data_IF_074992397417
#
_entry.id   IF_074992397417
#
_cell.length_a   1.000
_cell.length_b   1.000
_cell.length_c   1.000
_cell.angle_alpha   90.00
_cell.angle_beta   90.00
_cell.angle_gamma   90.00
#
_symmetry.space_group_name_H-M   'P 1'
#
loop_
_entity.id
_entity.type
_entity.pdbx_description
1 polymer ?
#
# COMPACT_ATOMS: atom_id res chain seq x y z
N UNK A 1 4.63 18.87 12.59
CA UNK A 1 4.44 19.97 10.78
C UNK A 1 5.49 19.26 9.67
N UNK A 2 4.38 18.79 8.43
CA UNK A 2 5.11 18.28 7.45
C UNK A 2 6.36 19.11 6.55
N UNK A 3 7.38 18.72 6.90
CA UNK A 3 8.83 19.26 6.66
C UNK A 3 8.62 19.82 5.18
N UNK A 4 9.12 20.88 4.88
CA UNK A 4 9.27 21.00 3.51
C UNK A 4 10.36 20.03 2.29
N UNK A 5 10.00 19.89 0.96
CA UNK A 5 11.15 18.53 0.66
C UNK A 5 12.82 19.05 0.78
N UNK A 6 12.50 20.40 0.73
CA UNK A 6 13.88 21.31 0.57
C UNK A 6 14.53 20.49 2.18
N UNK A 7 14.44 21.13 3.51
CA UNK A 7 14.80 20.79 4.21
C UNK A 7 15.21 19.14 4.60
N UNK A 8 13.61 18.51 4.09
CA UNK A 8 13.96 17.16 4.04
C UNK A 8 15.01 16.33 2.98
N UNK A 9 15.57 17.26 1.82
CA UNK A 9 16.69 16.84 1.46
C UNK A 9 17.76 17.26 1.91
N UNK A 10 17.80 18.74 2.56
CA UNK A 10 19.22 18.64 3.49
C UNK A 10 19.41 18.09 4.09
N UNK A 11 18.72 17.13 4.94
CA UNK A 11 18.87 16.09 6.13
C UNK A 11 19.72 14.91 5.30
N UNK A 12 18.79 14.50 4.08
CA UNK A 12 18.91 13.01 3.86
C UNK A 12 20.68 13.52 3.41
N UNK A 13 21.37 14.69 2.85
CA UNK A 13 22.47 14.92 2.51
C UNK A 13 23.60 15.21 3.44
N UNK A 14 23.60 15.78 4.49
CA UNK A 14 23.78 15.50 6.25
C UNK A 14 24.30 13.78 6.64
N UNK A 15 22.72 13.51 6.25
CA UNK A 15 23.17 11.62 6.53
C UNK A 15 24.15 10.80 5.65
N UNK A 16 24.14 10.89 4.55
CA UNK A 16 24.80 10.64 3.49
C UNK A 16 26.09 11.29 3.94
N UNK A 17 26.48 12.27 4.05
CA UNK A 17 28.00 12.52 4.38
C UNK A 17 28.71 12.35 5.45
N UNK A 18 27.70 11.86 6.84
CA UNK A 18 27.89 11.21 7.89
C UNK A 18 27.92 9.48 7.53
N UNK A 19 27.77 8.82 6.78
CA UNK A 19 27.71 7.70 6.15
C UNK A 19 29.33 7.59 5.64
N UNK A 20 29.38 8.15 4.69
CA UNK A 20 30.77 8.53 3.60
C UNK A 20 31.80 8.43 4.30
N UNK A 21 31.66 9.78 5.91
CA UNK A 21 32.84 10.08 6.78
C UNK A 21 33.09 8.54 7.57
N UNK A 22 31.91 8.06 7.86
CA UNK A 22 31.64 6.78 9.11
C UNK A 22 32.67 5.62 7.93
N UNK A 23 31.91 5.19 6.63
CA UNK A 23 32.89 4.12 5.70
C UNK A 23 34.03 4.47 5.70
N UNK A 24 34.89 5.71 5.58
CA UNK A 24 36.21 6.07 5.23
C UNK A 24 37.23 5.44 6.48
N UNK A 25 36.57 6.30 7.66
CA UNK A 25 36.98 5.93 8.93
C UNK A 25 37.22 4.44 9.73
N UNK A 26 36.05 3.49 8.99
CA UNK A 26 36.00 2.33 9.49
C UNK A 26 36.73 1.26 8.36
N UNK A 27 37.42 2.05 6.88
CA UNK A 27 38.17 1.32 5.96
C UNK A 27 37.06 0.28 5.82
N UNK A 28 36.03 0.93 5.10
CA UNK A 28 35.22 -0.49 4.39
C UNK A 28 35.89 -0.84 2.93
N UNK A 29 35.76 -1.65 2.74
CA UNK A 29 36.03 -2.06 1.08
C UNK A 29 35.07 -1.53 0.03
N UNK A 30 35.84 -1.68 -1.10
CA UNK A 30 35.28 -0.84 -2.21
C UNK A 30 33.85 -0.85 -2.68
N UNK A 31 33.88 -2.30 -2.60
CA UNK A 31 32.49 -3.15 -2.88
C UNK A 31 31.04 -1.98 -1.97
N UNK A 32 31.48 -2.07 -0.65
CA UNK A 32 30.56 -1.61 0.41
C UNK A 32 30.64 -0.34 -0.05
N UNK A 33 31.42 0.63 -0.35
CA UNK A 33 31.71 1.78 -0.26
C UNK A 33 30.90 1.92 -2.04
N UNK A 34 30.74 1.06 -3.25
CA UNK A 34 30.36 1.49 -4.20
C UNK A 34 28.55 0.70 -3.70
N UNK A 35 27.94 0.35 -3.05
CA UNK A 35 27.04 -0.13 -2.19
C UNK A 35 25.93 1.41 -1.81
N UNK A 36 26.91 1.86 -0.95
CA UNK A 36 26.78 3.08 -0.42
C UNK A 36 26.34 4.15 -1.59
N UNK A 37 26.90 4.59 -2.19
CA UNK A 37 27.15 5.38 -3.58
C UNK A 37 25.76 5.03 -4.59
N UNK A 38 25.85 4.08 -4.53
CA UNK A 38 24.32 3.24 -5.11
C UNK A 38 23.19 3.84 -4.16
N UNK A 39 23.10 4.10 -3.40
CA UNK A 39 21.70 3.97 -2.37
C UNK A 39 21.69 5.59 -2.28
N UNK A 40 23.06 6.35 -2.43
CA UNK A 40 22.93 7.47 -2.42
C UNK A 40 22.18 8.53 -3.80
N UNK A 41 22.29 7.43 -4.92
CA UNK A 41 22.01 7.99 -6.22
C UNK A 41 20.20 7.93 -6.19
N UNK A 42 19.17 7.32 -5.29
CA UNK A 42 17.67 7.40 -4.55
C UNK A 42 17.54 8.18 -4.08
N UNK A 43 18.41 9.52 -3.67
CA UNK A 43 18.18 10.28 -3.01
C UNK A 43 17.39 11.17 -3.69
N UNK A 44 17.69 11.41 -5.30
CA UNK A 44 16.85 12.32 -5.97
C UNK A 44 15.39 11.67 -5.90
N UNK A 45 15.10 10.58 -6.24
CA UNK A 45 14.28 9.64 -6.33
C UNK A 45 12.90 9.54 -5.19
N UNK A 46 13.95 9.39 -3.94
CA UNK A 46 13.01 9.42 -2.83
C UNK A 46 12.84 10.86 -2.31
N UNK A 47 13.33 12.08 -2.85
CA UNK A 47 12.57 12.73 -2.58
C UNK A 47 11.58 13.74 -3.62
N UNK A 48 11.59 13.56 -4.85
CA UNK A 48 10.68 13.50 -5.41
C UNK A 48 9.13 12.69 -5.43
N UNK A 49 9.18 11.36 -4.92
CA UNK A 49 8.18 10.41 -3.96
C UNK A 49 7.62 10.71 -2.87
N UNK A 50 8.46 11.80 -2.19
CA UNK A 50 7.53 12.43 -0.91
C UNK A 50 7.19 13.76 -1.14
N UNK A 51 7.73 14.38 -2.12
CA UNK A 51 6.94 15.75 -2.68
C UNK A 51 5.95 15.50 -3.52
N UNK A 52 5.96 14.49 -4.19
CA UNK A 52 4.51 14.16 -5.33
C UNK A 52 3.49 13.28 -4.18
N UNK A 53 3.62 12.74 -2.61
CA UNK A 53 2.81 12.21 -1.86
C UNK A 53 2.70 13.55 -1.30
N UNK A 54 3.20 15.10 -0.72
CA UNK A 54 2.74 15.96 -0.29
C UNK A 54 1.61 16.49 -1.15
N UNK A 55 2.17 16.78 -2.26
CA UNK A 55 1.45 17.51 -3.52
C UNK A 55 -0.05 16.89 -3.75
N UNK A 56 -0.32 15.46 -3.81
CA UNK A 56 -1.24 14.64 -3.82
C UNK A 56 -2.14 15.08 -3.03
N UNK A 57 -1.55 14.67 -1.45
CA UNK A 57 -1.95 15.57 -0.49
C UNK A 57 -3.17 17.04 0.13
N UNK A 58 -1.98 17.65 0.03
CA UNK A 58 -2.18 19.09 -0.37
C UNK A 58 -3.75 19.12 -1.16
N UNK A 59 -3.86 19.07 -2.52
CA UNK A 59 -4.91 19.01 -3.79
C UNK A 59 -5.83 18.42 -3.16
N UNK A 60 -5.98 17.03 -2.96
CA UNK A 60 -6.75 16.13 -2.03
C UNK A 60 -7.59 16.83 -0.79
N UNK A 61 -6.86 17.53 -0.29
CA UNK A 61 -7.36 18.63 1.36
C UNK A 61 -7.77 19.98 0.66
N UNK A 62 -7.64 20.33 0.02
CA UNK A 62 -8.02 21.86 -0.59
C UNK A 62 -9.02 22.09 -1.37
N UNK A 63 -9.31 20.47 -2.27
CA UNK A 63 -10.17 20.41 -2.98
C UNK A 63 -11.92 20.27 -1.96
N UNK A 64 -11.61 20.07 -0.45
CA UNK A 64 -12.62 20.33 -0.13
C UNK A 64 -13.11 21.35 0.35
N UNK A 65 -12.56 22.50 0.15
CA UNK A 65 -12.60 23.94 0.41
C UNK A 65 -13.19 24.31 1.96
N UNK A 66 -12.21 24.16 2.98
CA UNK A 66 -11.78 23.89 4.33
C UNK A 66 -11.70 25.24 5.09
N UNK A 67 -12.07 25.73 6.16
CA UNK A 67 -11.67 27.01 6.88
C UNK A 67 -10.32 26.39 7.45
N UNK A 68 -9.19 27.26 7.27
CA UNK A 68 -7.89 27.74 7.51
C UNK A 68 -7.12 26.56 8.64
N UNK A 69 -8.49 26.76 9.85
CA UNK A 69 -7.62 25.83 11.06
C UNK A 69 -8.20 24.29 10.97
N UNK A 70 -9.49 23.96 10.30
CA UNK A 70 -9.65 22.73 10.04
C UNK A 70 -8.92 22.00 9.15
N UNK A 71 -8.38 22.92 7.88
CA UNK A 71 -7.70 22.47 6.52
C UNK A 71 -6.22 21.85 7.56
N UNK A 72 -5.68 22.91 8.55
CA UNK A 72 -4.42 22.55 9.37
C UNK A 72 -4.37 21.40 10.17
N UNK A 73 -5.66 21.02 11.06
CA UNK A 73 -6.02 20.11 11.96
C UNK A 73 -6.11 18.88 10.68
N UNK A 74 -6.66 19.16 9.56
CA UNK A 74 -6.68 17.72 8.91
C UNK A 74 -5.49 17.38 8.61
N UNK A 75 -4.58 18.02 7.99
CA UNK A 75 -3.13 17.87 7.30
C UNK A 75 -2.01 17.75 8.48
N UNK A 76 -2.30 18.50 9.54
CA UNK A 76 -1.57 18.13 10.30
C UNK A 76 -1.46 16.65 11.73
N UNK A 77 -2.64 16.42 11.99
CA UNK A 77 -3.17 15.60 13.56
C UNK A 77 -4.25 14.65 12.73
N UNK A 78 -5.24 14.72 11.67
CA UNK A 78 -6.02 14.07 11.23
C UNK A 78 -5.50 12.62 10.23
N UNK A 79 -4.88 13.01 9.54
CA UNK A 79 -4.01 12.25 8.49
C UNK A 79 -2.82 11.54 9.18
N UNK A 80 -2.06 11.35 9.75
CA UNK A 80 -1.17 11.66 10.66
C UNK A 80 -1.73 10.37 11.37
N UNK A 81 -2.71 10.53 12.19
CA UNK A 81 -3.77 10.14 13.17
C UNK A 81 -4.32 8.52 12.25
N UNK A 82 -4.66 8.78 11.33
CA UNK A 82 -5.04 7.50 11.00
C UNK A 82 -3.83 6.68 10.24
N UNK A 83 -2.94 7.09 9.56
CA UNK A 83 -1.86 6.57 9.20
C UNK A 83 -1.20 5.65 10.67
N UNK A 84 -0.89 6.33 11.49
CA UNK A 84 -0.58 5.97 12.92
C UNK A 84 -1.58 4.81 13.54
N UNK A 85 -2.52 5.18 13.47
CA UNK A 85 -3.74 3.68 13.66
C UNK A 85 -3.43 2.61 12.94
N UNK A 86 -3.58 2.74 11.64
CA UNK A 86 -3.53 1.95 10.22
C UNK A 86 -1.94 0.97 10.84
N UNK A 87 -0.65 1.97 10.86
CA UNK A 87 0.20 1.17 11.20
C UNK A 87 0.35 0.34 12.35
N UNK A 88 0.05 0.80 13.46
CA UNK A 88 -0.40 0.52 14.79
C UNK A 88 -1.25 -1.29 14.24
N UNK A 89 -1.81 -1.20 13.64
CA UNK A 89 -3.25 -2.96 13.33
C UNK A 89 -2.13 -4.01 12.48
N UNK A 90 -0.91 -3.34 11.99
CA UNK A 90 0.01 -4.14 10.88
C UNK A 90 1.08 -4.14 11.69
N UNK A 91 1.56 -3.77 12.68
CA UNK A 91 2.87 -4.15 13.64
C UNK A 91 2.59 -5.54 14.20
N UNK A 92 3.50 -6.08 14.34
CA UNK A 92 3.68 -7.54 15.37
C UNK A 92 4.83 -7.04 16.56
N UNK A 93 4.21 -7.32 17.26
CA UNK A 93 4.87 -6.94 18.91
C UNK A 93 3.98 -6.18 19.46
N UNK A 94 3.39 -6.58 20.98
CA UNK A 94 2.30 -5.74 21.10
C UNK A 94 2.45 -4.27 22.14
N UNK A 95 3.61 -3.83 22.88
CA UNK A 95 4.25 -2.69 22.82
C UNK A 95 4.21 -2.05 21.95
N UNK A 96 4.90 -2.10 20.85
CA UNK A 96 5.20 -1.58 19.92
C UNK A 96 3.61 -0.98 18.98
N UNK A 97 2.58 -1.64 18.76
CA UNK A 97 1.09 -2.00 18.70
C UNK A 97 0.68 -0.56 19.58
N UNK A 98 1.13 -0.68 21.26
CA UNK A 98 -0.06 0.22 22.09
C UNK A 98 0.49 1.54 21.95
N UNK A 99 1.92 1.66 21.74
CA UNK A 99 2.70 2.76 21.57
C UNK A 99 1.86 3.63 20.31
N UNK A 100 2.40 2.64 19.65
CA UNK A 100 1.95 3.64 17.81
C UNK A 100 -0.12 3.81 18.30
N UNK A 101 -0.76 2.84 18.70
CA UNK A 101 -2.30 3.28 18.83
C UNK A 101 -2.50 4.58 20.08
N UNK A 102 -1.36 4.64 21.08
CA UNK A 102 -1.54 5.85 21.92
C UNK A 102 -1.12 7.02 21.23
N UNK A 103 -0.14 7.03 20.17
CA UNK A 103 0.37 8.26 19.47
C UNK A 103 -0.87 8.60 18.92
N UNK A 104 -1.52 7.97 17.84
CA UNK A 104 -2.64 8.27 17.19
C UNK A 104 -3.96 8.56 18.00
N UNK A 105 -3.93 8.29 18.88
CA UNK A 105 -5.31 8.74 20.02
C UNK A 105 -4.91 9.84 20.87
N UNK A 106 -3.80 10.23 21.38
CA UNK A 106 -3.14 11.79 21.51
C UNK A 106 -3.49 12.68 20.82
N UNK A 107 -3.11 11.85 18.82
CA UNK A 107 -3.26 13.08 18.05
C UNK A 107 -5.45 13.21 17.66
N UNK A 108 -5.91 12.46 17.72
CA UNK A 108 -7.13 12.54 17.88
C UNK A 108 -8.13 13.04 18.54
N UNK A 109 -7.12 13.11 19.93
CA UNK A 109 -7.97 14.01 20.97
C UNK A 109 -9.00 15.24 20.65
N UNK A 110 -7.92 16.32 20.44
CA UNK A 110 -8.11 17.68 20.25
C UNK A 110 -9.24 17.64 19.18
N UNK A 111 -9.07 16.66 18.00
CA UNK A 111 -10.14 16.89 16.95
C UNK A 111 -11.12 16.56 17.44
N UNK A 112 -11.73 15.65 18.83
CA UNK A 112 -13.15 14.68 18.92
C UNK A 112 -13.08 16.01 20.08
N UNK A 113 -12.74 16.89 20.51
CA UNK A 113 -12.98 17.59 21.81
C UNK A 113 -14.23 18.49 20.82
N UNK A 114 -15.57 18.66 21.94
CA UNK A 114 -16.39 19.34 20.94
C UNK A 114 -16.35 20.78 20.85
N UNK A 115 -15.20 21.69 21.75
CA UNK A 115 -14.72 22.93 21.04
C UNK A 115 -14.48 23.18 20.16
N UNK A 116 -13.59 22.22 19.10
CA UNK A 116 -13.08 22.21 18.07
C UNK A 116 -14.07 22.32 16.84
N UNK A 117 -13.72 23.31 16.30
CA UNK A 117 -14.25 23.93 15.02
C UNK A 117 -14.92 22.70 13.88
N UNK A 118 -13.68 21.55 13.83
CA UNK A 118 -14.47 20.47 12.96
C UNK A 118 -15.82 19.60 13.63
N UNK A 119 -16.32 19.89 14.86
CA UNK A 119 -17.17 19.42 15.69
C UNK A 119 -18.78 20.18 15.34
N UNK A 120 -18.87 21.10 14.95
CA UNK A 120 -19.63 22.41 14.70
C UNK A 120 -20.08 22.22 13.12
N UNK A 121 -19.32 20.88 12.35
CA UNK A 121 -19.31 20.42 11.08
C UNK A 121 -20.38 19.60 10.90
N UNK A 122 -21.58 19.58 9.42
CA UNK A 122 -22.53 18.43 9.51
C UNK A 122 -21.92 16.94 9.35
N UNK A 123 -22.33 16.33 10.01
CA UNK A 123 -22.00 14.70 10.30
C UNK A 123 -21.31 14.23 8.88
N UNK A 124 -22.23 14.59 7.46
CA UNK A 124 -22.06 14.64 6.44
C UNK A 124 -20.70 14.94 5.60
N UNK A 125 -20.46 16.22 6.11
CA UNK A 125 -19.10 16.75 5.97
C UNK A 125 -18.04 16.36 6.76
N UNK A 126 -18.19 16.23 8.09
CA UNK A 126 -17.04 15.54 8.98
C UNK A 126 -16.75 14.16 8.17
N UNK A 127 -17.95 13.13 7.85
CA UNK A 127 -17.46 11.38 6.96
C UNK A 127 -16.61 11.97 5.94
N UNK A 128 -17.27 12.96 5.33
CA UNK A 128 -16.07 13.34 4.14
C UNK A 128 -15.18 13.53 4.11
N UNK A 129 -14.49 14.31 4.84
CA UNK A 129 -13.09 14.89 5.66
C UNK A 129 -12.77 13.24 6.12
N UNK A 130 -13.47 12.52 7.05
CA UNK A 130 -12.58 11.20 6.86
C UNK A 130 -12.35 10.87 6.05
N UNK A 131 -13.03 10.58 5.21
CA UNK A 131 -12.90 9.61 4.32
C UNK A 131 -11.42 10.60 3.46
N UNK A 132 -11.49 11.36 2.86
CA UNK A 132 -10.30 11.99 1.99
C UNK A 132 -9.07 12.05 2.79
N UNK A 133 -9.39 12.46 3.96
CA UNK A 133 -8.09 11.91 5.12
C UNK A 133 -7.51 10.55 5.24
N UNK A 134 -8.88 9.70 5.06
CA UNK A 134 -8.55 8.18 5.03
C UNK A 134 -7.61 7.46 4.05
N UNK A 135 -8.45 8.43 2.83
CA UNK A 135 -7.70 8.13 1.05
C UNK A 135 -5.79 8.69 1.17
N UNK A 136 -6.01 9.91 1.45
CA UNK A 136 -4.49 10.51 1.69
C UNK A 136 -3.50 9.50 2.83
N UNK A 137 -4.32 9.04 3.70
CA UNK A 137 -3.70 8.18 4.73
C UNK A 137 -3.06 6.71 3.96
N UNK A 138 -3.73 5.96 3.29
CA UNK A 138 -3.49 4.79 2.25
C UNK A 138 -2.06 5.86 1.29
N UNK A 139 -2.24 6.65 0.51
CA UNK A 139 -1.26 7.24 -0.02
C UNK A 139 0.25 6.66 0.39
N UNK A 140 0.40 7.00 1.69
CA UNK A 140 1.68 7.08 1.83
C UNK A 140 2.07 5.02 2.19
N UNK A 141 2.43 4.74 1.43
CA UNK A 141 3.06 3.23 1.36
C UNK A 141 4.50 3.47 1.70
N UNK A 142 4.54 2.44 3.20
CA UNK A 142 6.07 1.86 3.46
C UNK A 142 6.46 1.39 3.13
N UNK A 143 7.60 1.36 2.13
CA UNK A 143 8.46 -0.14 1.94
C UNK A 143 8.46 -1.31 3.43
N UNK A 144 7.88 -2.35 3.21
CA UNK A 144 7.53 -3.53 4.11
C UNK A 144 8.24 -4.77 3.28
N UNK A 145 8.49 -5.61 4.08
CA UNK A 145 8.56 -7.34 3.76
C UNK A 145 7.58 -7.99 2.24
N UNK A 146 6.47 -7.24 2.85
CA UNK A 146 5.37 -7.90 1.90
C UNK A 146 5.29 -7.11 0.38
N UNK A 147 5.79 -5.48 0.18
CA UNK A 147 6.15 -5.05 -1.17
C UNK A 147 7.33 -5.40 -1.64
N UNK A 148 7.98 -5.51 -1.14
CA UNK A 148 9.57 -6.38 -0.95
C UNK A 148 9.30 -8.07 -2.01
N UNK A 149 8.22 -8.10 -1.40
CA UNK A 149 8.05 -9.89 -1.59
C UNK A 149 6.27 -9.77 -2.75
N UNK A 150 6.01 -8.50 -3.12
CA UNK A 150 5.59 -8.62 -4.04
C UNK A 150 6.40 -8.31 -5.30
N UNK A 151 7.14 -7.27 -5.40
CA UNK A 151 7.99 -6.88 -5.98
C UNK A 151 8.62 -8.16 -6.90
N UNK A 152 9.38 -8.59 -5.84
CA UNK A 152 9.80 -10.02 -5.97
C UNK A 152 9.35 -11.37 -6.53
N UNK A 153 7.93 -11.21 -6.01
CA UNK A 153 6.37 -11.86 -6.89
C UNK A 153 6.14 -11.67 -8.56
N UNK A 154 5.98 -10.23 -8.36
CA UNK A 154 6.17 -9.74 -9.98
C UNK A 154 7.34 -10.03 -10.59
N UNK A 155 8.29 -9.96 -10.20
CA UNK A 155 9.69 -10.00 -10.29
C UNK A 155 9.79 -11.70 -11.40
N UNK A 156 9.17 -12.65 -10.43
CA UNK A 156 9.41 -14.31 -10.25
C UNK A 156 7.66 -14.58 -11.03
N UNK A 157 7.06 -13.26 -11.33
CA UNK A 157 6.04 -13.89 -12.32
C UNK A 157 6.28 -13.72 -13.86
N UNK A 158 7.21 -12.34 -14.05
CA UNK A 158 7.48 -12.08 -15.38
C UNK A 158 8.54 -13.07 -15.71
N UNK A 159 9.39 -13.03 -14.92
CA UNK A 159 10.46 -14.42 -14.81
C UNK A 159 10.23 -15.70 -15.25
N UNK A 160 9.00 -16.02 -14.49
CA UNK A 160 8.33 -17.26 -15.57
C UNK A 160 7.20 -17.00 -17.07
N UNK A 161 6.86 -16.31 -16.97
CA UNK A 161 6.24 -16.04 -18.43
C UNK A 161 7.27 -15.77 -19.50
N UNK A 162 8.75 -16.04 -19.12
CA UNK A 162 9.69 -16.00 -20.23
C UNK A 162 9.73 -17.10 -20.20
N UNK A 163 9.35 -18.74 -19.96
CA UNK A 163 9.70 -20.01 -19.88
C UNK A 163 8.48 -20.71 -19.32
N UNK A 164 7.81 -21.55 -20.40
CA UNK A 164 6.55 -22.41 -19.98
C UNK A 164 6.94 -23.51 -19.55
N UNK A 165 6.82 -23.58 -18.17
CA UNK A 165 7.10 -25.01 -17.39
C UNK A 165 6.58 -26.20 -17.93
N UNK A 166 6.92 -27.16 -17.51
CA UNK A 166 6.13 -28.80 -17.78
C UNK A 166 4.85 -28.84 -17.39
N UNK A 167 4.74 -28.20 -16.58
CA UNK A 167 2.93 -28.02 -15.54
C UNK A 167 1.83 -27.28 -16.52
N UNK A 168 2.85 -25.78 -16.93
CA UNK A 168 1.97 -24.30 -17.31
C UNK A 168 1.93 -25.05 -19.19
N UNK A 169 2.94 -25.69 -19.54
CA UNK A 169 2.46 -25.90 -20.85
C UNK A 169 1.65 -27.23 -21.11
N UNK A 170 1.02 -28.62 -19.81
CA UNK A 170 0.44 -29.27 -19.82
C UNK A 170 -0.91 -28.45 -19.82
N UNK A 171 -0.88 -27.78 -18.88
CA UNK A 171 -2.22 -26.99 -18.77
C UNK A 171 -2.67 -26.51 -19.70
N UNK A 172 -1.79 -25.44 -19.96
CA UNK A 172 -2.47 -24.64 -20.93
C UNK A 172 -2.58 -25.97 -22.89
N UNK A 173 -1.97 -27.00 -22.81
CA UNK A 173 -2.44 -28.07 -24.07
C UNK A 173 -3.55 -28.59 -23.48
N UNK A 174 -3.92 -28.96 -22.00
CA UNK A 174 -5.65 -29.44 -22.05
C UNK A 174 -6.70 -28.31 -21.91
N UNK A 175 -5.89 -26.95 -22.02
CA UNK A 175 -6.96 -25.71 -22.04
C UNK A 175 -6.91 -25.57 -23.88
N UNK A 176 -6.57 -25.43 -24.28
CA UNK A 176 -6.21 -25.66 -25.95
C UNK A 176 -7.10 -26.51 -26.72
N UNK A 177 -6.75 -27.75 -25.96
CA UNK A 177 -7.88 -29.38 -26.96
C UNK A 177 -9.10 -29.17 -26.33
N UNK A 178 -9.27 -28.92 -25.00
CA UNK A 178 -10.58 -29.81 -24.54
C UNK A 178 -11.32 -28.17 -24.27
N UNK A 179 -11.28 -27.02 -24.04
CA UNK A 179 -11.58 -25.57 -23.82
C UNK A 179 -12.31 -24.95 -24.94
N UNK A 180 -10.76 -24.52 -25.46
CA UNK A 180 -11.05 -23.42 -26.71
C UNK A 180 -11.33 -23.95 -28.06
N UNK A 181 -13.14 -23.35 -28.41
CA UNK A 181 -13.84 -23.74 -29.44
C UNK A 181 -13.00 -22.78 -30.83
N UNK A 182 -12.99 -22.92 -32.11
CA UNK A 182 -12.53 -22.57 -33.43
C UNK A 182 -14.64 -22.27 -34.01
N UNK A 183 -14.47 -21.37 -34.58
CA UNK A 183 -15.60 -20.43 -35.44
C UNK A 183 -16.91 -21.30 -35.34
N UNK A 184 -16.64 -23.39 -35.67
CA UNK A 184 -17.18 -24.17 -36.12
C UNK A 184 -17.48 -24.51 -34.30
N UNK A 185 -17.85 -23.79 -33.93
CA UNK A 185 -17.53 -24.49 -32.23
C UNK A 185 -17.62 -25.33 -31.78
N UNK A 186 -16.38 -26.46 -32.33
CA UNK A 186 -15.98 -27.41 -32.07
C UNK A 186 -14.25 -27.40 -31.55
N UNK A 187 -14.30 -28.74 -30.26
CA UNK A 187 -13.07 -28.14 -29.87
C UNK A 187 -11.48 -29.32 -30.51
N UNK A 188 -10.41 -28.99 -30.27
CA UNK A 188 -9.10 -30.16 -31.31
C UNK A 188 -9.10 -30.78 -30.34
N UNK A 189 -9.55 -31.70 -29.46
CA UNK A 189 -9.87 -33.06 -29.01
C UNK A 189 -11.58 -33.59 -29.55
N UNK A 190 -12.26 -33.10 -29.97
CA UNK A 190 -13.35 -33.34 -30.67
C UNK A 190 -13.46 -33.81 -32.17
N UNK A 191 -12.55 -33.34 -32.73
CA UNK A 191 -11.77 -33.26 -34.22
C UNK A 191 -10.53 -34.24 -34.35
N UNK A 192 -10.10 -34.67 -33.23
CA UNK A 192 -9.34 -35.97 -33.22
C UNK A 192 -10.00 -37.19 -32.65
N UNK A 193 -10.84 -36.92 -31.90
CA UNK A 193 -11.52 -38.30 -31.13
C UNK A 193 -12.72 -38.50 -32.25
N UNK A 194 -13.38 -37.85 -32.47
CA UNK A 194 -14.70 -37.83 -33.53
C UNK A 194 -15.96 -38.09 -32.47
N UNK A 195 -15.62 -37.50 -31.23
CA UNK A 195 -16.78 -37.30 -30.30
C UNK A 195 -16.14 -35.74 -29.40
N UNK A 196 -17.57 -35.08 -28.39
CA UNK A 196 -17.25 -33.91 -27.91
C UNK A 196 -16.64 -34.58 -26.60
N UNK A 197 -15.84 -34.24 -26.14
CA UNK A 197 -15.19 -34.78 -24.66
C UNK A 197 -15.94 -34.29 -23.87
N UNK A 198 -15.94 -34.58 -22.84
CA UNK A 198 -17.07 -33.89 -21.17
C UNK A 198 -16.57 -32.39 -20.81
N UNK A 199 -17.40 -31.17 -20.82
CA UNK A 199 -16.95 -29.99 -20.29
C UNK A 199 -15.33 -30.17 -19.23
N UNK A 200 -14.49 -29.62 -19.98
CA UNK A 200 -13.40 -29.36 -19.19
C UNK A 200 -13.59 -28.61 -17.37
N UNK A 201 -14.59 -27.44 -17.75
CA UNK A 201 -14.64 -26.51 -16.28
C UNK A 201 -15.33 -27.36 -15.42
N UNK A 202 -16.54 -27.99 -15.80
CA UNK A 202 -17.50 -28.81 -15.03
C UNK A 202 -16.60 -29.86 -13.95
N UNK A 203 -15.70 -30.45 -14.89
CA UNK A 203 -15.06 -31.65 -14.49
C UNK A 203 -13.54 -31.21 -13.31
N UNK A 204 -13.00 -30.14 -13.91
CA UNK A 204 -12.39 -29.06 -12.70
C UNK A 204 -13.03 -28.78 -11.67
N UNK A 205 -14.29 -28.40 -11.46
CA UNK A 205 -15.15 -27.89 -10.55
C UNK A 205 -15.77 -29.14 -9.22
N UNK A 206 -15.13 -30.14 -10.24
CA UNK A 206 -15.33 -31.20 -8.98
C UNK A 206 -14.16 -31.82 -8.39
N UNK A 207 -13.11 -31.03 -9.33
CA UNK A 207 -11.71 -31.14 -8.32
C UNK A 207 -10.96 -30.72 -7.63
N UNK A 208 -11.46 -29.15 -7.98
CA UNK A 208 -10.34 -28.03 -7.41
C UNK A 208 -11.32 -27.65 -6.01
N UNK A 209 -10.67 -27.58 -4.74
CA UNK A 209 -10.85 -27.56 -2.99
C UNK A 209 -11.17 -25.78 -3.48
N UNK A 210 -12.57 -25.80 -2.79
CA UNK A 210 -13.17 -24.37 -2.48
C UNK A 210 -11.90 -23.88 -1.38
N UNK A 211 -11.72 -21.94 -2.16
CA UNK A 211 -10.99 -21.18 -1.42
C UNK A 211 -12.08 -21.11 0.12
N UNK A 212 -10.80 -21.18 0.94
CA UNK A 212 -11.41 -20.56 2.47
C UNK A 212 -12.61 -19.19 2.47
N UNK A 213 -13.50 -19.29 2.79
CA UNK A 213 -14.40 -18.35 2.90
C UNK A 213 -13.48 -16.77 3.65
N UNK A 214 -13.73 -15.46 2.86
CA UNK A 214 -13.16 -14.48 3.46
C UNK A 214 -13.43 -13.93 5.12
N UNK A 215 -12.44 -13.79 5.95
CA UNK A 215 -12.96 -13.34 6.69
C UNK A 215 -14.02 -11.93 6.98
N UNK A 216 -14.94 -12.11 7.71
CA UNK A 216 -15.56 -10.66 8.10
C UNK A 216 -14.94 -9.73 8.74
N UNK A 217 -15.48 -8.78 8.15
CA UNK A 217 -14.49 -7.08 8.59
C UNK A 217 -15.79 -6.38 9.46
N UNK A 218 -14.55 -6.19 11.07
CA UNK A 218 -15.43 -5.79 11.65
C UNK A 218 -15.79 -3.88 11.36
N UNK A 219 -17.07 -3.22 11.41
CA UNK A 219 -17.50 -2.33 11.16
C UNK A 219 -16.51 -1.21 11.50
N UNK A 220 -15.65 -0.29 11.18
CA UNK A 220 -15.00 0.76 11.30
C UNK A 220 -15.56 1.92 12.16
N UNK A 221 -14.79 2.16 13.39
CA UNK A 221 -15.37 3.44 13.97
C UNK A 221 -14.59 4.23 13.48
N UNK A 222 -15.82 5.32 13.51
CA UNK A 222 -15.34 6.46 12.69
C UNK A 222 -14.13 7.62 13.69
N UNK A 223 -13.75 8.24 13.07
CA UNK A 223 -12.10 8.79 13.70
C UNK A 223 -12.81 10.00 14.53
N UNK A 224 -13.64 11.27 14.05
CA UNK A 224 -13.97 12.21 14.29
C UNK A 224 -15.31 12.00 15.25
N UNK A 225 -15.83 10.79 15.23
CA UNK A 225 -16.96 10.65 16.59
C UNK A 225 -16.30 11.99 18.15
N UNK A 226 -17.45 12.55 18.21
CA UNK A 226 -17.15 13.72 19.82
C UNK A 226 -16.60 12.70 20.56
N UNK A 227 -16.04 12.98 21.49
CA UNK A 227 -15.86 12.01 23.13
C UNK A 227 -16.96 12.37 23.51
N UNK A 228 -17.81 10.80 24.00
CA UNK A 228 -19.00 10.64 25.04
C UNK A 228 -18.39 11.68 26.29
N UNK A 229 -19.33 12.55 26.53
CA UNK A 229 -19.61 13.49 27.65
C UNK A 229 -19.07 12.29 28.93
#
# INVERSE_FOLDING_TARGET
MAQPPERLGERLSAIWQRLEALAETADLPARAQAHLQKTKRLNTALLATIAFFFAMVHQRVEALNLAPAIETAVLQQLIPAIYLARVATRRSGAEARRRLAALSAQQLAPLRAADHPIQALEATQRTEIEQVASDCADLFQRSNSAIEGRNGQLSLFHHSCHRLSARKLFALTAVHNFYIRRADQTTAAERFFGRAPPPLFEQLLERVPLPPRPRARAPKIPYLSPMAA
#
